data_IF_341559264319
#
_entry.id   IF_341559264319
#
_cell.length_a   1.000
_cell.length_b   1.000
_cell.length_c   1.000
_cell.angle_alpha   90.00
_cell.angle_beta   90.00
_cell.angle_gamma   90.00
#
_symmetry.space_group_name_H-M   'P 1'
#
loop_
_entity.id
_entity.type
_entity.pdbx_description
1 polymer ?
#
# COMPACT_ATOMS: atom_id res chain seq x y z
N UNK A 1 9.55 -2.45 -1.41
CA UNK A 1 10.65 -1.56 -0.53
C UNK A 1 9.99 -0.29 -0.52
N UNK A 2 10.02 0.80 0.47
CA UNK A 2 9.81 2.40 0.37
C UNK A 2 10.69 2.87 -0.68
N UNK A 3 9.97 3.60 -1.20
CA UNK A 3 11.19 4.27 -1.89
C UNK A 3 10.56 5.64 -2.46
N UNK A 4 11.48 6.84 -2.30
CA UNK A 4 11.19 7.90 -2.73
C UNK A 4 9.49 7.89 -3.75
N UNK A 5 9.82 7.37 -4.97
CA UNK A 5 8.37 6.75 -6.00
C UNK A 5 7.43 6.95 -5.44
N UNK A 6 7.28 6.35 -3.89
CA UNK A 6 5.58 6.22 -3.13
C UNK A 6 5.88 7.20 -2.80
N UNK A 7 6.28 7.95 -2.31
CA UNK A 7 5.92 9.56 -1.95
C UNK A 7 5.86 10.49 -3.04
N UNK A 8 6.53 10.69 -4.40
CA UNK A 8 6.51 11.03 -5.22
C UNK A 8 4.83 10.88 -6.19
N UNK A 9 4.41 9.39 -6.22
CA UNK A 9 3.51 8.71 -6.81
C UNK A 9 2.06 9.47 -6.33
N UNK A 10 2.06 9.76 -4.85
CA UNK A 10 1.21 10.29 -3.53
C UNK A 10 0.95 11.42 -3.61
N UNK A 11 1.77 12.18 -3.84
CA UNK A 11 1.83 13.63 -4.34
C UNK A 11 1.42 13.85 -5.71
N UNK A 12 1.74 13.29 -6.74
CA UNK A 12 1.36 13.63 -7.95
C UNK A 12 -0.10 12.99 -7.96
N UNK A 13 -0.27 11.74 -7.46
CA UNK A 13 -1.99 11.24 -7.66
C UNK A 13 -3.32 12.15 -7.03
N UNK A 14 -2.57 12.92 -5.86
CA UNK A 14 -3.12 14.40 -5.03
C UNK A 14 -2.95 15.78 -5.92
N UNK A 15 -2.11 15.79 -6.88
CA UNK A 15 -2.17 17.12 -7.40
C UNK A 15 -3.06 17.19 -8.69
N UNK A 16 -3.10 15.69 -9.20
CA UNK A 16 -3.88 15.40 -10.62
C UNK A 16 -5.09 15.24 -10.41
N UNK A 17 -5.80 14.46 -9.05
CA UNK A 17 -6.74 14.40 -8.62
C UNK A 17 -8.16 13.82 -9.77
N UNK A 18 -7.52 13.07 -10.30
CA UNK A 18 -8.24 12.49 -11.56
C UNK A 18 -8.23 10.59 -11.46
N UNK A 19 -9.44 10.54 -11.86
CA UNK A 19 -9.75 9.00 -12.10
C UNK A 19 -8.81 8.15 -13.09
N UNK A 20 -8.77 9.07 -14.10
CA UNK A 20 -8.40 8.47 -15.61
C UNK A 20 -6.52 8.27 -15.78
N UNK A 21 -6.23 8.92 -14.86
CA UNK A 21 -4.56 8.85 -14.33
C UNK A 21 -4.31 8.36 -13.33
N UNK A 22 -5.16 8.41 -12.26
CA UNK A 22 -5.07 6.90 -11.32
C UNK A 22 -4.91 5.50 -12.43
N UNK A 23 -6.12 5.67 -13.00
CA UNK A 23 -6.08 4.10 -13.69
C UNK A 23 -4.77 3.90 -14.80
N UNK A 24 -4.74 4.48 -15.74
CA UNK A 24 -3.10 4.49 -16.29
C UNK A 24 -1.88 3.77 -15.04
N UNK A 25 -1.95 4.75 -13.90
CA UNK A 25 -0.65 4.42 -13.15
C UNK A 25 -0.81 3.81 -12.04
N UNK A 26 -2.03 2.80 -12.28
CA UNK A 26 -2.49 1.52 -11.24
C UNK A 26 -1.59 0.77 -11.21
N UNK A 27 -0.49 0.55 -12.35
CA UNK A 27 0.20 -0.56 -11.98
C UNK A 27 1.83 -0.09 -11.07
N UNK A 28 2.17 1.29 -11.66
CA UNK A 28 3.08 2.51 -10.65
C UNK A 28 2.55 2.37 -9.01
N UNK A 29 1.26 2.58 -8.87
CA UNK A 29 0.29 2.05 -7.58
C UNK A 29 0.30 0.91 -6.58
N UNK A 30 0.84 0.03 -7.70
CA UNK A 30 0.82 -1.38 -7.14
C UNK A 30 2.01 -1.58 -6.80
N UNK A 31 3.04 -1.46 -7.23
CA UNK A 31 4.31 -1.35 -6.89
C UNK A 31 5.00 -0.29 -5.90
N UNK A 32 4.72 0.76 -6.09
CA UNK A 32 5.19 1.82 -5.33
C UNK A 32 4.61 1.66 -3.96
N UNK A 33 3.05 1.65 -3.92
CA UNK A 33 2.45 1.83 -2.43
C UNK A 33 1.93 0.37 -1.75
N UNK A 34 1.63 0.00 -2.42
CA UNK A 34 0.75 -1.82 -2.33
C UNK A 34 1.83 -2.84 -1.89
N UNK A 35 2.59 -2.92 -2.90
CA UNK A 35 3.89 -4.00 -2.12
C UNK A 35 4.41 -3.51 -0.95
N UNK A 36 5.32 -2.22 -1.02
CA UNK A 36 5.75 -2.10 0.09
C UNK A 36 4.95 -1.94 1.42
N UNK A 37 3.68 -1.51 1.67
CA UNK A 37 2.78 -1.16 2.85
C UNK A 37 2.67 -2.92 3.09
N UNK A 38 2.38 -3.76 1.93
CA UNK A 38 2.15 -5.28 2.20
C UNK A 38 3.45 -5.93 2.93
N UNK A 39 4.97 -5.80 2.79
CA UNK A 39 5.79 -6.10 3.20
C UNK A 39 5.86 -5.47 4.64
N UNK A 40 5.33 -4.24 5.01
CA UNK A 40 5.42 -3.79 5.97
C UNK A 40 4.51 -4.44 7.21
N UNK A 41 3.15 -4.63 6.64
CA UNK A 41 2.15 -5.74 7.46
C UNK A 41 2.37 -6.88 7.60
N UNK A 42 2.91 -7.42 6.90
CA UNK A 42 4.07 -8.94 7.20
C UNK A 42 4.82 -8.78 7.91
N UNK A 43 5.24 -8.31 8.01
CA UNK A 43 6.59 -7.68 8.96
C UNK A 43 6.34 -7.71 10.58
N UNK A 44 4.94 -6.37 10.55
CA UNK A 44 4.51 -6.00 11.78
C UNK A 44 3.68 -7.01 12.34
N UNK A 45 2.55 -8.17 11.33
CA UNK A 45 1.83 -8.89 11.94
C UNK A 45 2.08 -9.96 12.73
N UNK A 46 3.59 -10.21 12.79
CA UNK A 46 4.13 -11.37 14.00
C UNK A 46 4.19 -10.27 15.37
N UNK A 47 4.66 -9.65 15.10
CA UNK A 47 4.87 -8.77 16.40
C UNK A 47 3.81 -7.72 17.30
N UNK A 48 2.61 -7.71 16.36
CA UNK A 48 1.15 -7.57 16.82
C UNK A 48 0.41 -8.58 17.38
N UNK A 49 1.10 -9.84 16.91
CA UNK A 49 0.00 -10.67 17.59
C UNK A 49 0.96 -11.63 18.79
N UNK A 50 1.87 -11.23 18.93
CA UNK A 50 2.79 -10.86 20.54
C UNK A 50 2.22 -10.17 21.21
N UNK A 51 1.75 -9.00 20.93
CA UNK A 51 1.02 -8.23 22.04
C UNK A 51 -0.34 -8.54 22.21
N UNK A 52 -1.07 -8.65 21.01
CA UNK A 52 -2.60 -9.50 21.13
C UNK A 52 -2.79 -9.93 20.09
N UNK A 53 -3.18 -11.57 21.03
CA UNK A 53 -3.79 -12.35 19.78
C UNK A 53 -4.96 -12.29 18.75
N UNK A 54 -5.53 -11.27 19.27
CA UNK A 54 -7.43 -10.81 18.91
C UNK A 54 -6.34 -9.90 17.33
N UNK A 55 -5.22 -9.22 17.29
CA UNK A 55 -4.80 -8.77 16.20
C UNK A 55 -4.91 -9.30 14.68
N UNK A 56 -5.63 -8.80 14.11
CA UNK A 56 -5.56 -9.22 12.52
C UNK A 56 -5.21 -8.15 11.61
N UNK A 57 -3.76 -8.36 10.76
CA UNK A 57 -2.84 -7.79 10.51
C UNK A 57 -2.76 -8.75 9.19
N UNK A 58 -4.02 -8.60 8.28
CA UNK A 58 -3.42 -9.29 6.41
C UNK A 58 -3.10 -8.57 5.83
N UNK A 59 -2.40 -8.74 5.29
CA UNK A 59 -1.48 -8.08 3.98
C UNK A 59 -2.12 -7.98 2.73
N UNK A 60 -3.49 -8.03 2.93
CA UNK A 60 -4.65 -8.54 2.18
C UNK A 60 -4.62 -7.04 1.00
N UNK A 61 -4.66 -6.74 -0.38
CA UNK A 61 -4.53 -6.43 -1.45
C UNK A 61 -6.55 -6.92 -1.77
N UNK A 62 -7.08 -7.02 -1.39
CA UNK A 62 -8.68 -7.98 -1.45
C UNK A 62 -9.75 -6.95 -2.87
N UNK A 63 -9.29 -7.44 -3.41
CA UNK A 63 -10.03 -6.49 -4.85
C UNK A 63 -11.24 -5.92 -4.15
N UNK A 64 -11.01 -4.76 -3.75
CA UNK A 64 -12.60 -4.34 -3.96
C UNK A 64 -12.82 -3.28 -5.36
N UNK A 65 -13.40 -3.31 -6.22
CA UNK A 65 -14.29 -2.65 -7.02
C UNK A 65 -14.70 -1.31 -7.07
#
# INVERSE_FOLDING_TARGET
>A
MFSQKTLEFLSENRRRNSREWFHAHNAEYRAYVIEPFCQLVSYLAPQALEIDSQIVALPRVDKTI
#
